data_IF_469749377277
#
_entry.id   IF_469749377277
#
_cell.length_a   1.000
_cell.length_b   1.000
_cell.length_c   1.000
_cell.angle_alpha   90.00
_cell.angle_beta   90.00
_cell.angle_gamma   90.00
#
_symmetry.space_group_name_H-M   'P 1'
#
loop_
_entity.id
_entity.type
_entity.pdbx_description
1 polymer ?
#
# COMPACT_ATOMS: atom_id res chain seq x y z
N UNK A 1 -22.11 55.45 -55.53
CA UNK A 1 -23.36 55.85 -55.89
C UNK A 1 -24.00 54.81 -55.52
N UNK A 2 -25.24 54.72 -54.27
CA UNK A 2 -25.62 53.92 -53.95
C UNK A 2 -26.77 52.87 -54.09
N UNK A 3 -27.24 51.99 -53.14
CA UNK A 3 -28.10 51.40 -52.47
C UNK A 3 -28.35 50.18 -52.24
N UNK A 4 -28.55 49.27 -50.99
CA UNK A 4 -28.31 49.98 -49.68
C UNK A 4 -29.28 49.20 -48.62
N UNK A 5 -29.32 48.88 -47.88
CA UNK A 5 -30.00 48.17 -46.51
C UNK A 5 -29.43 46.81 -46.41
N UNK A 6 -28.43 45.99 -45.21
CA UNK A 6 -28.75 46.59 -43.73
C UNK A 6 -29.43 45.35 -43.50
N UNK A 7 -28.80 44.31 -42.82
CA UNK A 7 -28.27 44.01 -41.34
C UNK A 7 -29.44 43.85 -40.45
N UNK A 8 -29.10 42.73 -39.31
CA UNK A 8 -29.49 42.50 -38.06
C UNK A 8 -30.38 41.72 -37.44
N UNK A 9 -29.51 40.75 -36.75
CA UNK A 9 -29.97 40.18 -35.36
C UNK A 9 -31.03 39.67 -34.57
N UNK A 10 -31.52 38.73 -34.24
CA UNK A 10 -31.45 38.17 -33.09
C UNK A 10 -31.05 36.90 -32.33
N UNK A 11 -30.18 36.59 -31.68
CA UNK A 11 -30.15 35.20 -31.06
C UNK A 11 -31.14 35.32 -29.41
N UNK A 12 -31.36 34.37 -29.43
CA UNK A 12 -32.83 33.93 -28.21
C UNK A 12 -31.73 32.94 -27.28
N UNK A 13 -31.59 33.75 -26.34
CA UNK A 13 -31.35 32.78 -24.49
C UNK A 13 -32.64 32.90 -24.61
N UNK A 14 -32.69 31.93 -23.45
CA UNK A 14 -33.45 31.47 -22.86
C UNK A 14 -33.18 30.60 -21.35
N UNK A 15 -32.79 31.48 -20.68
CA UNK A 15 -32.75 31.35 -19.15
C UNK A 15 -33.98 31.02 -18.16
N UNK A 16 -33.65 30.23 -17.38
CA UNK A 16 -34.88 29.71 -16.46
C UNK A 16 -34.44 29.69 -15.03
N UNK A 17 -34.84 31.08 -14.67
CA UNK A 17 -34.87 31.03 -13.06
C UNK A 17 -36.04 31.26 -12.27
N UNK A 18 -36.10 30.37 -11.52
CA UNK A 18 -37.42 30.73 -10.37
C UNK A 18 -37.03 30.05 -9.18
N UNK A 19 -36.63 30.91 -8.21
CA UNK A 19 -36.89 31.43 -7.21
C UNK A 19 -37.73 30.07 -6.47
N UNK A 20 -37.28 30.04 -4.93
CA UNK A 20 -37.70 29.51 -3.90
C UNK A 20 -38.82 29.76 -3.35
N UNK A 21 -39.27 28.82 -2.22
CA UNK A 21 -39.49 29.71 -1.16
C UNK A 21 -39.29 28.96 0.21
N UNK A 22 -38.67 29.98 1.26
CA UNK A 22 -38.79 29.08 2.38
C UNK A 22 -40.17 28.98 3.08
N UNK A 23 -40.15 27.91 4.32
CA UNK A 23 -40.51 27.56 5.03
C UNK A 23 -40.73 26.98 5.86
N UNK A 24 -40.72 26.63 7.09
CA UNK A 24 -41.52 25.71 8.24
C UNK A 24 -40.50 24.34 8.51
N UNK A 25 -39.06 24.49 9.69
CA UNK A 25 -39.40 23.76 10.78
C UNK A 25 -40.42 22.75 11.38
N UNK A 26 -40.05 21.32 11.24
CA UNK A 26 -40.63 19.91 12.48
C UNK A 26 -39.69 19.94 12.77
N UNK A 27 -39.61 20.09 14.18
CA UNK A 27 -38.74 19.45 15.23
C UNK A 27 -38.97 17.84 15.71
N UNK A 28 -38.67 16.72 15.09
CA UNK A 28 -38.95 15.41 15.97
C UNK A 28 -37.94 15.38 17.40
N UNK A 29 -38.32 15.23 18.27
CA UNK A 29 -37.83 15.24 19.49
C UNK A 29 -38.26 13.58 19.49
N UNK A 30 -37.29 12.80 19.85
CA UNK A 30 -37.46 11.67 20.36
C UNK A 30 -36.53 11.46 21.40
N UNK A 31 -36.99 11.40 22.65
CA UNK A 31 -36.59 11.06 23.92
C UNK A 31 -36.65 9.95 23.89
N UNK A 32 -35.58 8.88 24.04
CA UNK A 32 -35.51 7.94 24.50
C UNK A 32 -34.67 7.75 25.86
N UNK A 33 -35.25 7.12 27.17
CA UNK A 33 -35.14 7.04 28.30
C UNK A 33 -33.30 6.51 29.10
N UNK A 34 -32.73 7.47 29.65
CA UNK A 34 -32.07 7.24 30.71
C UNK A 34 -32.60 6.01 31.60
N UNK A 35 -32.01 4.59 31.48
CA UNK A 35 -32.16 4.08 32.37
C UNK A 35 -30.64 3.37 33.20
N UNK A 36 -30.57 4.37 34.26
CA UNK A 36 -29.31 3.85 34.92
C UNK A 36 -29.67 2.60 35.72
N UNK A 37 -28.30 2.03 35.05
CA UNK A 37 -28.39 0.26 35.77
C UNK A 37 -27.11 0.55 36.54
N UNK A 38 -27.34 0.69 38.09
CA UNK A 38 -26.16 0.55 38.92
C UNK A 38 -25.52 -0.88 38.82
N UNK A 39 -24.61 -1.83 37.63
CA UNK A 39 -24.08 -2.61 38.89
C UNK A 39 -22.96 -2.46 39.72
N UNK A 40 -23.75 -3.25 40.33
CA UNK A 40 -23.11 -3.38 41.82
C UNK A 40 -22.20 -4.51 41.52
N UNK A 41 -20.70 -4.60 41.73
CA UNK A 41 -19.82 -5.68 42.09
C UNK A 41 -19.98 -5.68 42.99
N UNK A 42 -20.54 -7.13 43.56
CA UNK A 42 -20.25 -8.14 44.55
C UNK A 42 -19.24 -9.06 44.44
N UNK A 43 -17.97 -8.94 44.85
CA UNK A 43 -17.35 -9.42 44.87
C UNK A 43 -17.42 -10.93 45.71
N UNK A 44 -17.83 -11.99 45.45
CA UNK A 44 -17.77 -13.06 46.02
C UNK A 44 -16.62 -13.64 46.22
N UNK A 45 -15.85 -13.51 47.18
CA UNK A 45 -14.49 -14.32 47.42
C UNK A 45 -15.04 -16.15 47.78
N UNK A 46 -14.73 -16.83 46.99
CA UNK A 46 -14.82 -17.86 47.04
C UNK A 46 -13.66 -18.46 47.11
N UNK A 47 -12.93 -19.06 48.59
CA UNK A 47 -11.83 -19.67 49.05
C UNK A 47 -11.76 -20.77 47.69
N UNK A 48 -10.56 -21.11 47.32
CA UNK A 48 -10.30 -22.77 46.45
C UNK A 48 -9.92 -23.44 47.63
N UNK A 49 -10.58 -24.56 47.99
CA UNK A 49 -9.73 -26.15 48.82
C UNK A 49 -9.38 -26.78 47.30
N UNK A 50 -8.22 -27.66 47.87
CA UNK A 50 -7.58 -28.41 46.78
C UNK A 50 -8.31 -29.69 47.52
N UNK A 51 -8.68 -30.43 46.11
CA UNK A 51 -8.50 -31.89 46.54
C UNK A 51 -8.84 -32.76 44.95
N UNK A 52 -7.98 -33.37 43.97
CA UNK A 52 -7.60 -34.46 43.43
C UNK A 52 -9.08 -35.09 42.81
N UNK A 53 -8.02 -35.77 41.31
CA UNK A 53 -8.51 -36.77 40.44
C UNK A 53 -9.43 -36.77 39.30
N UNK A 54 -9.20 -37.37 38.13
CA UNK A 54 -9.75 -38.88 37.16
C UNK A 54 -10.45 -37.63 36.07
N UNK A 55 -10.02 -38.22 34.44
CA UNK A 55 -10.56 -38.84 33.58
C UNK A 55 -10.91 -38.02 32.19
N UNK A 56 -10.03 -37.71 31.36
CA UNK A 56 -10.18 -37.97 30.06
C UNK A 56 -11.19 -36.98 29.24
N UNK A 57 -11.35 -36.40 27.78
CA UNK A 57 -10.15 -34.98 27.33
C UNK A 57 -11.03 -34.34 26.83
N UNK A 58 -11.15 -33.05 27.15
CA UNK A 58 -12.01 -32.04 26.08
C UNK A 58 -11.49 -30.47 25.87
N UNK A 59 -12.08 -30.10 24.75
CA UNK A 59 -11.97 -29.38 24.27
C UNK A 59 -10.80 -28.05 24.67
N UNK A 60 -9.82 -28.12 23.50
CA UNK A 60 -8.91 -26.88 22.89
C UNK A 60 -9.66 -25.09 23.63
N UNK A 61 -9.25 -24.66 24.46
CA UNK A 61 -9.12 -23.35 24.81
C UNK A 61 -9.88 -22.30 23.32
N UNK A 62 -10.59 -21.91 23.09
CA UNK A 62 -10.89 -20.36 22.49
C UNK A 62 -10.18 -19.77 23.07
N UNK A 63 -9.27 -18.91 22.79
CA UNK A 63 -8.82 -17.51 23.13
C UNK A 63 -9.72 -16.81 22.16
N UNK A 64 -10.58 -16.17 22.74
CA UNK A 64 -11.31 -14.77 22.52
C UNK A 64 -9.89 -13.96 22.36
N UNK A 65 -9.59 -13.31 20.98
CA UNK A 65 -8.41 -12.44 21.02
C UNK A 65 -9.40 -11.21 21.22
N UNK A 66 -9.66 -10.67 22.52
CA UNK A 66 -10.27 -9.43 22.63
C UNK A 66 -9.20 -7.92 22.16
N UNK A 67 -9.92 -6.75 21.70
CA UNK A 67 -9.71 -5.95 20.75
C UNK A 67 -8.91 -5.16 21.25
N UNK A 68 -7.93 -5.52 22.89
CA UNK A 68 -7.07 -4.33 23.58
C UNK A 68 -5.89 -4.79 23.33
N UNK A 69 -5.27 -5.92 22.84
CA UNK A 69 -4.25 -7.08 22.78
C UNK A 69 -2.95 -5.96 21.84
N UNK A 70 -3.37 -4.68 21.00
CA UNK A 70 -2.57 -3.96 20.36
C UNK A 70 -1.93 -2.69 20.87
N UNK A 71 -2.48 -2.59 22.31
CA UNK A 71 -2.10 -1.30 23.15
C UNK A 71 -0.78 -1.65 24.12
N UNK A 72 -0.96 -2.76 24.64
CA UNK A 72 -0.39 -3.30 25.59
C UNK A 72 1.20 -3.64 25.08
N UNK A 73 1.35 -3.32 23.85
CA UNK A 73 2.62 -4.43 23.59
C UNK A 73 3.59 -2.58 23.48
N UNK A 74 3.30 -1.99 23.80
CA UNK A 74 4.17 -0.55 23.18
C UNK A 74 5.07 -0.12 25.00
N UNK A 75 4.31 -0.30 25.47
CA UNK A 75 4.94 0.44 27.52
C UNK A 75 5.84 -0.81 27.58
N UNK A 76 6.61 -1.58 27.32
CA UNK A 76 7.58 -2.84 27.90
C UNK A 76 8.84 -2.53 27.26
N UNK A 77 9.29 -1.72 26.55
CA UNK A 77 10.49 -1.59 25.84
C UNK A 77 11.38 -1.15 26.29
N UNK A 78 10.95 -0.08 27.64
CA UNK A 78 12.03 0.82 28.00
C UNK A 78 12.01 0.46 30.17
N UNK A 79 12.40 -0.77 29.96
CA UNK A 79 13.24 -0.88 31.96
C UNK A 79 14.14 -2.66 31.36
N UNK A 80 15.09 -2.56 31.43
CA UNK A 80 15.91 -3.78 31.09
C UNK A 80 17.39 -3.61 30.60
N UNK A 81 18.35 -2.92 30.99
CA UNK A 81 18.87 -3.89 32.75
C UNK A 81 20.10 -4.66 32.17
N UNK A 82 21.38 -3.92 32.00
CA UNK A 82 22.21 -5.11 31.53
C UNK A 82 22.54 -6.26 32.43
N UNK A 83 23.12 -6.88 32.09
CA UNK A 83 24.46 -8.15 32.07
C UNK A 83 24.71 -9.09 31.43
N UNK A 84 25.54 -9.34 31.07
CA UNK A 84 26.57 -9.70 29.74
C UNK A 84 26.42 -11.44 29.58
N UNK A 85 27.10 -11.87 28.54
CA UNK A 85 28.00 -12.85 28.26
C UNK A 85 28.98 -12.83 26.38
N UNK A 86 29.80 -12.81 26.31
CA UNK A 86 30.03 -12.37 24.76
C UNK A 86 29.92 -14.23 24.20
N UNK A 87 29.37 -13.64 22.89
CA UNK A 87 29.23 -14.99 22.03
C UNK A 87 29.81 -13.84 20.53
N UNK A 88 30.85 -13.56 20.34
CA UNK A 88 31.53 -13.64 18.86
C UNK A 88 31.14 -13.81 18.11
N UNK A 89 30.06 -13.35 17.11
CA UNK A 89 30.23 -13.98 15.99
C UNK A 89 29.02 -12.49 15.21
N UNK A 90 30.03 -11.76 14.18
CA UNK A 90 29.03 -10.94 13.48
C UNK A 90 27.97 -11.14 12.68
N UNK A 91 26.91 -10.87 13.50
CA UNK A 91 25.28 -11.10 12.77
C UNK A 91 25.19 -9.38 12.31
N UNK A 92 24.93 -8.80 11.10
CA UNK A 92 24.59 -7.76 10.63
C UNK A 92 23.83 -6.08 12.33
N UNK A 93 24.30 -5.77 11.97
CA UNK A 93 23.82 -4.78 13.11
C UNK A 93 22.77 -4.88 12.47
N UNK A 94 21.57 -4.91 13.71
CA UNK A 94 20.42 -4.47 13.79
C UNK A 94 20.20 -2.60 13.55
N UNK A 95 19.11 -2.40 12.58
CA UNK A 95 19.41 -0.70 12.38
C UNK A 95 19.52 0.16 13.24
N UNK A 96 20.09 1.08 13.57
CA UNK A 96 20.67 1.54 14.16
C UNK A 96 18.93 2.82 14.65
N UNK A 97 18.53 3.38 15.45
CA UNK A 97 17.23 3.96 16.00
C UNK A 97 17.49 5.17 15.57
N UNK A 98 19.15 5.96 14.80
CA UNK A 98 19.45 7.14 14.20
C UNK A 98 18.85 6.81 13.03
N UNK A 99 18.30 5.86 12.23
CA UNK A 99 18.49 5.68 10.73
C UNK A 99 16.87 5.60 10.66
N UNK A 100 16.11 5.82 11.36
CA UNK A 100 14.63 6.05 11.32
C UNK A 100 13.80 6.91 10.34
N UNK A 101 12.89 5.94 9.88
CA UNK A 101 11.94 6.86 8.92
C UNK A 101 11.21 7.49 9.47
N UNK A 102 10.68 8.80 9.50
CA UNK A 102 9.40 8.78 10.09
C UNK A 102 9.30 9.24 11.54
N UNK A 103 7.90 9.94 11.57
CA UNK A 103 7.70 10.31 12.87
C UNK A 103 6.54 9.11 13.75
N UNK A 104 5.81 8.27 13.07
CA UNK A 104 5.26 7.03 13.52
C UNK A 104 5.87 6.00 13.61
N UNK A 105 5.40 5.49 15.26
CA UNK A 105 5.80 5.05 16.23
C UNK A 105 6.06 3.67 15.40
N UNK A 106 5.22 3.25 14.74
CA UNK A 106 5.82 1.29 13.89
C UNK A 106 6.84 1.60 12.83
N UNK A 107 7.30 2.66 12.41
CA UNK A 107 8.39 3.06 11.50
C UNK A 107 9.69 3.75 12.22
N UNK A 108 9.49 4.09 13.14
CA UNK A 108 10.44 4.63 13.89
C UNK A 108 11.99 3.60 14.06
N UNK A 109 11.84 2.67 14.07
CA UNK A 109 12.55 1.39 14.45
C UNK A 109 13.37 1.18 12.78
N UNK A 110 12.49 1.31 11.63
CA UNK A 110 12.64 0.90 10.08
C UNK A 110 13.63 1.72 9.68
N UNK A 111 14.72 1.36 9.02
CA UNK A 111 15.69 2.16 7.87
C UNK A 111 15.33 2.54 6.53
N UNK A 112 14.04 1.49 6.30
CA UNK A 112 13.33 1.90 4.76
C UNK A 112 12.07 1.73 5.08
N UNK A 113 11.32 2.35 3.76
CA UNK A 113 9.88 2.05 3.93
C UNK A 113 9.83 1.86 2.40
N UNK A 114 8.51 1.04 1.99
CA UNK A 114 8.14 0.92 0.53
C UNK A 114 7.05 2.25 0.65
N UNK A 115 7.09 3.01 -0.68
CA UNK A 115 6.22 3.60 -0.42
C UNK A 115 5.21 3.67 -2.19
N UNK A 116 5.34 3.69 -2.82
CA UNK A 116 4.75 3.47 -4.26
C UNK A 116 5.22 2.38 -5.45
N UNK A 117 4.38 1.85 -5.79
CA UNK A 117 4.55 0.76 -7.12
C UNK A 117 4.17 1.62 -8.44
N UNK A 118 5.09 2.20 -9.25
CA UNK A 118 4.81 2.38 -11.08
C UNK A 118 4.47 1.29 -11.77
N UNK A 119 3.45 1.64 -11.87
CA UNK A 119 2.46 1.37 -13.02
C UNK A 119 2.18 1.85 -14.42
N UNK A 120 2.45 1.12 -15.48
CA UNK A 120 2.50 1.71 -16.27
C UNK A 120 0.59 1.59 -17.41
N UNK A 121 -0.10 2.39 -17.65
CA UNK A 121 -1.63 1.95 -17.91
C UNK A 121 -1.56 3.12 -19.63
N UNK A 122 -1.82 2.00 -20.44
CA UNK A 122 -2.43 2.76 -21.87
C UNK A 122 -3.40 3.60 -22.16
N UNK A 123 -4.35 3.76 -21.15
CA UNK A 123 -5.24 4.87 -20.96
C UNK A 123 -5.46 4.92 -19.63
N UNK A 124 -5.50 6.63 -18.92
CA UNK A 124 -5.38 6.50 -17.82
C UNK A 124 -6.96 6.88 -17.10
N UNK A 125 -7.88 6.71 -18.20
CA UNK A 125 -9.13 7.27 -17.49
C UNK A 125 -9.78 5.67 -17.23
N UNK A 126 -9.87 4.84 -18.46
CA UNK A 126 -10.35 3.61 -17.86
C UNK A 126 -9.51 3.03 -16.56
N UNK A 127 -8.00 3.48 -16.62
CA UNK A 127 -7.14 3.22 -15.14
C UNK A 127 -7.83 3.68 -13.92
N UNK A 128 -7.88 4.84 -14.08
CA UNK A 128 -8.75 5.72 -12.88
C UNK A 128 -10.11 4.76 -12.44
N UNK A 129 -10.93 4.84 -13.50
CA UNK A 129 -12.47 4.15 -13.60
C UNK A 129 -11.84 2.64 -12.67
N UNK A 130 -11.45 2.06 -12.90
CA UNK A 130 -11.09 0.40 -12.97
C UNK A 130 -10.62 1.16 -11.15
N UNK A 131 -9.40 1.70 -10.75
CA UNK A 131 -8.78 2.10 -9.71
C UNK A 131 -9.78 2.59 -7.92
N UNK A 132 -10.50 4.14 -9.10
CA UNK A 132 -11.50 4.58 -8.18
C UNK A 132 -12.88 3.59 -7.79
N UNK A 133 -13.52 3.75 -9.14
CA UNK A 133 -14.79 3.14 -9.13
C UNK A 133 -14.80 1.52 -8.63
N UNK A 134 -14.00 0.51 -9.06
CA UNK A 134 -13.67 -0.48 -9.24
C UNK A 134 -13.07 -1.03 -7.60
N UNK A 135 -12.04 -0.26 -7.43
CA UNK A 135 -11.28 -1.15 -5.91
C UNK A 135 -11.29 0.33 -4.76
N UNK A 136 -12.11 1.31 -4.99
CA UNK A 136 -12.64 1.91 -4.15
C UNK A 136 -10.99 3.11 -3.75
N UNK A 137 -10.06 3.16 -4.31
CA UNK A 137 -9.29 4.37 -4.08
C UNK A 137 -9.60 5.43 -4.42
N UNK A 138 -8.21 6.37 -3.64
CA UNK A 138 -8.59 7.89 -4.27
C UNK A 138 -7.15 8.25 -4.74
N UNK A 139 -7.59 9.13 -5.49
CA UNK A 139 -6.38 9.89 -6.32
C UNK A 139 -5.70 10.95 -5.13
N UNK A 140 -4.41 10.97 -5.16
CA UNK A 140 -4.20 11.57 -3.70
C UNK A 140 -3.30 12.71 -4.69
N UNK A 141 -2.80 12.82 -5.81
CA UNK A 141 -2.01 13.56 -6.51
C UNK A 141 -1.97 13.40 -7.87
N UNK A 142 -1.71 14.19 -8.79
CA UNK A 142 -1.49 14.20 -10.33
C UNK A 142 -0.53 15.40 -10.77
N UNK A 143 0.79 14.71 -11.27
CA UNK A 143 1.34 15.66 -11.90
C UNK A 143 1.81 15.45 -13.50
N UNK A 144 2.07 16.23 -14.24
CA UNK A 144 2.72 15.61 -15.66
C UNK A 144 4.09 15.95 -15.81
N UNK A 145 4.68 15.23 -16.32
CA UNK A 145 6.21 14.63 -16.80
C UNK A 145 6.36 14.28 -17.97
N UNK A 146 7.58 15.70 -18.40
CA UNK A 146 7.42 14.80 -19.90
C UNK A 146 6.48 15.05 -21.44
N UNK A 147 5.45 15.56 -20.46
CA UNK A 147 4.22 15.34 -21.21
C UNK A 147 3.17 13.78 -21.10
N UNK A 148 3.98 12.61 -20.51
CA UNK A 148 3.03 11.90 -19.76
C UNK A 148 2.28 12.50 -18.42
N UNK A 149 1.22 11.90 -18.19
CA UNK A 149 0.07 12.08 -16.74
C UNK A 149 0.64 10.72 -16.07
N UNK A 150 1.31 11.52 -14.92
CA UNK A 150 1.55 10.32 -13.52
C UNK A 150 0.30 10.79 -12.47
N UNK A 151 -0.38 10.03 -12.16
CA UNK A 151 -1.72 9.62 -11.04
C UNK A 151 -1.26 8.84 -10.09
N UNK A 152 -1.48 9.73 -8.56
CA UNK A 152 -0.63 8.62 -7.75
C UNK A 152 -2.31 8.33 -7.50
N UNK A 153 -2.60 6.71 -6.82
CA UNK A 153 -3.60 6.52 -6.13
C UNK A 153 -3.64 5.39 -5.11
N UNK A 154 -4.38 5.58 -4.17
CA UNK A 154 -4.12 4.42 -2.63
C UNK A 154 -5.41 5.18 -1.71
N UNK A 155 -5.15 4.55 -0.61
CA UNK A 155 -6.08 4.69 0.55
C UNK A 155 -6.19 5.81 1.33
N UNK A 156 -4.58 5.95 1.53
CA UNK A 156 -4.48 7.06 2.64
C UNK A 156 -3.21 8.01 2.21
N UNK A 157 -2.72 8.58 2.96
CA UNK A 157 -1.63 9.71 3.11
C UNK A 157 -0.28 8.75 2.94
N UNK A 158 0.13 9.31 2.37
CA UNK A 158 1.94 9.15 1.40
C UNK A 158 2.72 9.16 2.95
N UNK A 159 2.55 10.52 3.52
CA UNK A 159 3.69 10.94 4.58
C UNK A 159 3.60 9.78 5.91
N UNK A 160 5.02 10.09 6.13
CA UNK A 160 5.62 9.09 7.41
C UNK A 160 5.14 9.78 8.59
N UNK A 161 4.30 10.89 8.73
CA UNK A 161 4.00 11.33 10.05
C UNK A 161 2.66 11.70 10.13
N UNK A 162 1.65 11.62 11.34
CA UNK A 162 0.69 11.11 11.99
C UNK A 162 -0.19 12.83 11.31
N UNK A 163 -1.03 12.75 10.32
CA UNK A 163 -1.88 13.98 10.52
C UNK A 163 -2.40 14.78 11.48
N UNK A 164 -2.44 15.83 11.52
CA UNK A 164 -2.84 16.58 12.58
C UNK A 164 -4.25 16.82 12.93
N UNK A 165 -5.18 15.59 11.97
CA UNK A 165 -6.52 15.64 12.09
C UNK A 165 -7.29 13.76 12.31
N UNK A 166 -5.99 13.56 12.23
CA UNK A 166 -5.90 11.45 12.99
C UNK A 166 -6.07 11.89 13.95
N UNK A 167 -6.90 11.28 15.46
CA UNK A 167 -7.54 11.28 16.43
C UNK A 167 -6.64 9.41 16.65
N UNK A 168 -6.64 8.65 17.28
CA UNK A 168 -6.50 7.53 17.88
C UNK A 168 -7.77 7.01 17.96
N UNK A 169 -8.55 5.48 17.66
CA UNK A 169 -9.68 5.20 18.37
C UNK A 169 -11.00 5.94 17.66
N UNK A 170 -11.01 6.99 17.10
CA UNK A 170 -12.00 8.14 16.55
C UNK A 170 -11.56 7.80 14.84
N UNK A 171 -10.77 8.20 14.01
CA UNK A 171 -10.85 8.49 13.41
C UNK A 171 -10.04 7.04 12.02
N UNK A 172 -10.39 7.30 10.97
CA UNK A 172 -10.35 6.10 9.96
C UNK A 172 -8.36 6.19 10.00
N UNK A 173 -8.21 4.36 10.00
CA UNK A 173 -6.91 4.47 9.29
C UNK A 173 -6.54 4.89 8.07
N UNK A 174 -7.51 4.99 7.01
CA UNK A 174 -7.13 5.75 5.95
C UNK A 174 -6.81 6.99 6.04
N UNK A 175 -6.86 7.69 6.96
CA UNK A 175 -6.05 9.35 7.57
C UNK A 175 -5.25 9.49 8.43
N UNK A 176 -4.41 7.85 8.58
CA UNK A 176 -3.06 7.90 9.54
C UNK A 176 -1.98 8.44 8.86
N UNK A 177 -1.47 8.22 7.38
CA UNK A 177 -0.13 8.09 6.54
C UNK A 177 0.15 6.93 6.86
N UNK A 178 1.45 6.91 5.74
CA UNK A 178 2.46 5.17 5.58
C UNK A 178 1.65 4.60 4.95
N UNK A 179 0.84 5.17 3.83
CA UNK A 179 0.68 4.20 2.91
C UNK A 179 0.55 4.37 1.46
N UNK A 180 1.02 2.93 1.80
CA UNK A 180 1.50 2.30 0.47
C UNK A 180 0.67 2.66 -0.85
N UNK A 181 1.02 3.35 -1.85
CA UNK A 181 0.56 4.09 -3.23
C UNK A 181 0.61 3.55 -4.50
N UNK A 182 -0.09 3.79 -5.60
CA UNK A 182 0.38 3.18 -7.04
C UNK A 182 0.36 4.67 -7.81
N UNK A 183 1.44 4.54 -8.68
CA UNK A 183 1.57 5.34 -9.63
C UNK A 183 1.46 5.12 -10.75
N UNK A 184 0.47 5.78 -11.11
CA UNK A 184 -0.75 5.22 -12.73
C UNK A 184 0.62 6.06 -13.47
N UNK A 185 1.22 5.64 -14.31
CA UNK A 185 2.11 6.42 -15.80
C UNK A 185 1.36 6.12 -16.87
N UNK A 186 0.57 7.59 -17.63
CA UNK A 186 0.41 6.62 -18.65
C UNK A 186 1.54 6.85 -20.05
N UNK A 187 1.67 5.89 -20.33
CA UNK A 187 2.51 5.43 -21.49
C UNK A 187 1.51 6.63 -22.97
N UNK A 188 2.53 6.76 -23.63
CA UNK A 188 1.86 8.19 -24.98
C UNK A 188 1.85 7.29 -26.01
N UNK A 189 0.21 7.66 -26.64
CA UNK A 189 0.11 6.99 -27.89
C UNK A 189 1.22 7.14 -28.70
N UNK A 190 1.16 5.87 -29.80
CA UNK A 190 1.69 6.33 -30.83
C UNK A 190 1.35 7.66 -31.78
N UNK A 191 1.75 7.29 -33.03
CA UNK A 191 1.72 8.73 -33.51
C UNK A 191 0.42 8.13 -34.66
N UNK A 192 0.35 6.86 -34.27
CA UNK A 192 -1.46 7.00 -34.95
C UNK A 192 -2.27 6.57 -34.24
N UNK A 193 -1.87 6.95 -33.04
CA UNK A 193 -3.42 7.19 -32.28
C UNK A 193 -3.58 6.15 -31.66
N UNK A 194 -3.62 5.00 -31.87
CA UNK A 194 -3.59 3.24 -31.09
C UNK A 194 -3.32 3.45 -29.70
N UNK A 195 -3.64 2.93 -28.86
CA UNK A 195 -3.69 2.71 -27.63
C UNK A 195 -2.54 1.44 -27.23
N UNK A 196 -1.68 1.87 -26.79
CA UNK A 196 -0.48 0.92 -26.27
C UNK A 196 -0.61 -0.59 -26.01
N UNK A 197 -0.31 -1.25 -26.20
CA UNK A 197 -0.50 -2.70 -25.47
C UNK A 197 0.84 -3.13 -24.84
N UNK A 198 0.50 -3.26 -23.41
CA UNK A 198 1.55 -3.61 -23.01
C UNK A 198 1.77 -4.96 -22.42
N UNK A 199 3.25 -5.53 -22.40
CA UNK A 199 3.16 -7.16 -22.34
C UNK A 199 2.97 -7.02 -20.82
N UNK A 200 2.10 -7.75 -20.40
CA UNK A 200 1.91 -8.21 -19.08
C UNK A 200 3.29 -8.89 -18.50
N UNK A 201 3.96 -9.91 -19.48
CA UNK A 201 5.08 -10.58 -19.08
C UNK A 201 4.52 -11.57 -17.72
N UNK A 202 5.65 -12.21 -17.41
CA UNK A 202 5.48 -13.77 -16.18
C UNK A 202 6.08 -13.31 -14.88
N UNK A 203 7.12 -12.45 -14.37
CA UNK A 203 7.74 -11.83 -13.54
C UNK A 203 6.37 -11.45 -12.21
N UNK A 204 5.49 -10.69 -12.75
CA UNK A 204 4.88 -10.51 -11.34
C UNK A 204 3.81 -11.18 -11.90
N UNK A 205 3.24 -11.95 -10.52
CA UNK A 205 2.18 -12.71 -10.64
C UNK A 205 0.75 -12.32 -10.02
N UNK A 206 0.78 -11.18 -9.03
CA UNK A 206 -0.51 -10.66 -8.85
C UNK A 206 0.05 -9.62 -8.19
N UNK A 207 -0.64 -8.38 -7.50
CA UNK A 207 -0.37 -7.41 -6.54
C UNK A 207 -1.64 -7.51 -5.54
N UNK A 208 -1.62 -7.94 -4.67
CA UNK A 208 -2.50 -8.60 -3.40
C UNK A 208 -3.10 -6.90 -2.44
N UNK A 209 -4.43 -7.38 -2.41
CA UNK A 209 -5.13 -5.91 -2.10
C UNK A 209 -6.28 -6.52 -1.09
N UNK A 210 -6.41 -6.07 0.47
CA UNK A 210 -7.46 -6.07 1.29
C UNK A 210 -8.33 -4.93 1.59
N UNK A 211 -9.59 -5.01 0.67
CA UNK A 211 -10.74 -3.92 0.74
C UNK A 211 -11.65 -4.52 2.12
N UNK A 212 -12.06 -3.56 2.12
CA UNK A 212 -13.13 -3.43 3.59
C UNK A 212 -14.42 -4.12 2.85
N UNK A 213 -14.66 -3.38 1.64
CA UNK A 213 -16.14 -4.16 0.57
C UNK A 213 -15.34 -3.97 -0.79
N UNK A 214 -16.09 -4.97 -1.43
CA UNK A 214 -16.11 -5.04 -2.98
C UNK A 214 -17.58 -5.34 -3.73
N UNK A 215 -17.66 -4.34 -4.90
CA UNK A 215 -18.50 -4.78 -5.56
C UNK A 215 -18.52 -4.89 -6.52
N UNK A 216 -18.54 -5.97 -7.14
CA UNK A 216 -18.21 -7.34 -8.82
C UNK A 216 -18.56 -6.59 -9.57
N UNK A 217 -20.02 -5.79 -9.75
CA UNK A 217 -20.55 -5.17 -10.34
C UNK A 217 -19.57 -3.89 -10.72
N UNK A 218 -19.42 -3.13 -10.12
CA UNK A 218 -18.66 -2.02 -10.51
C UNK A 218 -17.31 -2.41 -10.74
N UNK A 219 -16.99 -3.37 -10.36
CA UNK A 219 -14.90 -3.79 -10.73
C UNK A 219 -15.27 -4.04 -12.43
N UNK A 220 -16.89 -4.98 -12.91
CA UNK A 220 -16.28 -5.22 -13.83
C UNK A 220 -16.89 -4.04 -15.01
N UNK A 221 -17.90 -3.45 -14.49
CA UNK A 221 -18.47 -1.98 -15.37
C UNK A 221 -17.11 -1.10 -15.60
N UNK A 222 -15.98 -1.21 -14.62
CA UNK A 222 -14.81 -0.34 -14.47
C UNK A 222 -13.55 -0.73 -15.50
N UNK A 223 -14.07 -1.97 -16.07
CA UNK A 223 -13.38 -2.41 -17.39
C UNK A 223 -12.35 -3.77 -16.61
N UNK A 224 -12.50 -4.11 -15.22
CA UNK A 224 -11.79 -5.52 -14.55
C UNK A 224 -12.75 -6.83 -15.28
N UNK A 225 -11.56 -7.59 -15.89
CA UNK A 225 -12.02 -8.57 -16.23
C UNK A 225 -11.44 -9.38 -15.76
N UNK A 226 -12.54 -10.06 -14.42
CA UNK A 226 -12.69 -10.97 -13.12
C UNK A 226 -12.45 -12.48 -13.55
N UNK A 227 -11.51 -13.10 -13.48
CA UNK A 227 -11.16 -14.25 -13.48
C UNK A 227 -11.50 -15.36 -12.47
N UNK A 228 -11.64 -14.87 -10.99
CA UNK A 228 -12.29 -15.88 -10.21
C UNK A 228 -12.79 -14.91 -9.05
N UNK A 229 -14.03 -15.32 -8.58
CA UNK A 229 -14.36 -15.12 -7.40
C UNK A 229 -14.72 -15.79 -6.27
N UNK A 230 -13.68 -16.65 -6.20
CA UNK A 230 -14.14 -17.48 -4.82
C UNK A 230 -13.39 -17.98 -3.75
N UNK A 231 -13.82 -16.84 -2.72
CA UNK A 231 -12.80 -16.10 -1.40
C UNK A 231 -11.98 -15.15 -1.26
N UNK A 232 -11.77 -14.82 -2.34
CA UNK A 232 -10.62 -14.27 -3.16
C UNK A 232 -11.51 -13.40 -4.69
N UNK A 233 -11.18 -12.51 -4.79
CA UNK A 233 -11.65 -12.02 -6.46
C UNK A 233 -9.54 -11.78 -7.41
N UNK A 234 -9.91 -12.54 -8.42
CA UNK A 234 -8.99 -12.23 -9.26
C UNK A 234 -9.12 -12.03 -10.74
N UNK A 235 -9.10 -10.63 -10.38
CA UNK A 235 -9.17 -9.26 -12.03
C UNK A 235 -8.10 -9.35 -12.58
N UNK A 236 -7.98 -8.82 -13.60
CA UNK A 236 -7.02 -8.14 -13.98
C UNK A 236 -7.59 -7.12 -14.60
N UNK A 237 -7.02 -5.61 -14.31
CA UNK A 237 -6.86 -4.21 -14.54
C UNK A 237 -6.81 -4.11 -16.54
N UNK A 238 -7.29 -2.83 -16.74
CA UNK A 238 -7.84 -2.41 -18.48
C UNK A 238 -6.28 -2.79 -18.61
N UNK A 239 -5.34 -2.30 -17.73
CA UNK A 239 -3.68 -2.42 -18.39
C UNK A 239 -2.78 -4.13 -18.52
N UNK A 240 -3.75 -4.64 -17.43
CA UNK A 240 -3.12 -5.90 -17.61
C UNK A 240 -2.18 -6.42 -16.63
N UNK A 241 -2.40 -5.30 -15.66
CA UNK A 241 -1.88 -5.95 -14.32
C UNK A 241 -2.70 -6.82 -13.32
N UNK A 242 -2.39 -8.21 -13.12
CA UNK A 242 -3.28 -8.92 -12.35
C UNK A 242 -3.91 -8.46 -10.85
N UNK A 243 -4.48 -8.14 -10.26
CA UNK A 243 -5.27 -8.55 -8.73
C UNK A 243 -5.45 -9.38 -8.15
N UNK A 244 -5.19 -9.97 -6.65
CA UNK A 244 -6.01 -10.48 -5.95
C UNK A 244 -6.53 -9.81 -4.50
N UNK A 245 -7.62 -9.12 -4.86
CA UNK A 245 -8.56 -8.67 -3.91
C UNK A 245 -9.19 -10.10 -3.11
N UNK A 246 -9.26 -9.43 -1.61
CA UNK A 246 -9.26 -9.92 -0.52
C UNK A 246 -10.32 -8.95 -0.25
N UNK A 247 -11.40 -9.41 0.53
CA UNK A 247 -12.46 -8.50 1.28
C UNK A 247 -12.43 -9.02 2.28
N UNK A 248 -11.18 -8.05 2.90
CA UNK A 248 -10.76 -7.85 4.33
C UNK A 248 -10.32 -6.47 5.15
N UNK A 249 -10.09 -6.27 6.38
CA UNK A 249 -10.15 -5.03 7.06
C UNK A 249 -8.33 -4.96 7.28
N UNK A 250 -7.21 -3.91 6.83
CA UNK A 250 -6.21 -3.52 7.17
C UNK A 250 -5.81 -2.08 7.47
N UNK A 251 -5.00 -1.80 7.78
CA UNK A 251 -4.62 -0.44 8.21
C UNK A 251 -4.32 0.05 6.72
N UNK A 252 -3.79 -0.73 5.59
CA UNK A 252 -3.09 -0.31 4.45
C UNK A 252 -4.23 -1.52 3.61
N UNK A 253 -4.49 -1.22 2.62
CA UNK A 253 -5.06 -2.44 1.76
C UNK A 253 -4.18 -3.10 0.86
N UNK A 254 -2.99 -2.11 0.41
CA UNK A 254 -2.22 -2.19 -0.48
C UNK A 254 -1.11 -3.38 0.14
N UNK A 255 -1.27 -4.82 -0.14
CA UNK A 255 -0.39 -5.87 0.96
C UNK A 255 0.69 -5.96 0.15
N UNK A 256 0.84 -6.27 -0.94
CA UNK A 256 2.53 -7.09 -1.53
C UNK A 256 1.95 -7.53 -3.62
N UNK A 257 3.34 -7.18 -3.41
CA UNK A 257 3.57 -7.57 -4.97
C UNK A 257 3.99 -9.00 -5.25
N UNK A 258 3.55 -9.87 -5.60
CA UNK A 258 3.76 -11.23 -5.50
C UNK A 258 4.62 -11.50 -7.24
N UNK A 259 5.80 -12.14 -7.06
CA UNK A 259 6.66 -11.86 -8.56
C UNK A 259 7.34 -13.60 -8.20
N UNK A 260 7.27 -13.71 -9.30
CA UNK A 260 7.56 -15.08 -9.93
C UNK A 260 9.55 -15.25 -9.86
N UNK A 261 9.77 -15.98 -9.23
CA UNK A 261 11.06 -16.02 -9.24
C UNK A 261 11.79 -17.22 -9.63
N UNK A 262 12.91 -18.00 -10.52
CA UNK A 262 13.37 -18.98 -10.49
C UNK A 262 13.91 -19.92 -9.59
N UNK A 263 14.65 -19.11 -8.63
CA UNK A 263 14.92 -19.61 -7.16
C UNK A 263 14.71 -18.33 -6.13
N UNK A 264 13.47 -18.54 -5.20
CA UNK A 264 13.52 -18.22 -4.00
C UNK A 264 14.33 -17.49 -3.15
N UNK A 265 15.21 -18.51 -2.63
CA UNK A 265 16.87 -18.06 -1.92
C UNK A 265 17.42 -17.16 -2.20
N UNK A 266 17.86 -17.45 -3.89
CA UNK A 266 18.61 -16.52 -4.29
C UNK A 266 18.09 -15.36 -4.71
N UNK A 267 16.83 -14.63 -5.07
CA UNK A 267 16.18 -14.11 -5.35
C UNK A 267 16.31 -13.02 -3.60
N UNK A 268 15.89 -14.01 -2.66
CA UNK A 268 15.25 -13.37 -1.35
C UNK A 268 16.54 -12.69 -0.94
N UNK A 269 18.06 -13.11 -1.23
CA UNK A 269 19.36 -12.31 -1.27
C UNK A 269 19.08 -10.77 -1.29
N UNK A 270 18.99 -10.26 -2.47
CA UNK A 270 18.53 -9.13 -3.16
C UNK A 270 18.13 -8.56 -1.66
N UNK A 271 17.17 -8.87 -1.66
CA UNK A 271 16.27 -7.90 -1.37
C UNK A 271 16.08 -7.86 0.60
N UNK A 272 16.77 -8.53 1.02
CA UNK A 272 17.34 -8.80 2.75
C UNK A 272 18.52 -8.25 2.82
N UNK A 273 19.62 -8.19 1.88
CA UNK A 273 20.87 -8.16 1.93
C UNK A 273 21.14 -6.66 1.38
N UNK A 274 20.49 -6.61 0.20
CA UNK A 274 20.65 -4.97 -0.12
C UNK A 274 19.77 -4.33 0.05
N UNK A 275 18.67 -4.61 0.42
CA UNK A 275 17.55 -3.54 0.57
C UNK A 275 17.58 -3.50 1.97
N UNK A 276 17.48 -4.28 2.72
CA UNK A 276 17.58 -4.72 4.52
C UNK A 276 15.93 -5.08 4.57
N UNK A 277 15.53 -5.52 3.88
CA UNK A 277 13.85 -6.16 4.32
C UNK A 277 14.18 -7.60 5.35
N UNK A 278 13.13 -8.18 5.93
CA UNK A 278 13.28 -9.27 6.56
C UNK A 278 12.27 -10.16 6.12
N UNK A 279 12.19 -11.84 6.49
CA UNK A 279 11.51 -12.91 6.30
C UNK A 279 10.00 -12.51 7.31
N UNK A 280 9.09 -12.00 6.89
CA UNK A 280 8.01 -11.46 8.08
C UNK A 280 6.94 -12.99 7.94
N UNK A 281 5.86 -12.94 8.63
CA UNK A 281 4.59 -13.70 8.69
C UNK A 281 3.89 -13.54 7.45
N UNK A 282 3.34 -14.50 6.70
CA UNK A 282 2.49 -14.06 5.72
C UNK A 282 1.55 -13.17 6.10
N UNK A 283 1.00 -12.10 5.28
CA UNK A 283 0.20 -10.86 5.55
C UNK A 283 -1.74 -11.34 5.48
N UNK A 284 -1.96 -11.46 6.20
CA UNK A 284 -3.38 -12.18 6.45
C UNK A 284 -4.53 -10.59 6.95
N UNK A 285 -5.38 -10.80 6.36
CA UNK A 285 -6.74 -9.53 6.12
C UNK A 285 -7.62 -10.06 6.69
N UNK A 286 -8.09 -11.63 7.30
CA UNK A 286 -9.12 -12.06 8.30
C UNK A 286 -8.26 -12.84 8.84
N UNK A 287 -9.23 -13.44 9.56
CA UNK A 287 -9.07 -14.72 10.75
C UNK A 287 -8.02 -16.04 10.19
N UNK A 288 -6.69 -16.11 10.91
CA UNK A 288 -6.09 -17.24 9.89
C UNK A 288 -7.21 -18.38 9.34
N UNK A 289 -8.03 -19.25 10.54
CA UNK A 289 -8.22 -20.04 10.22
C UNK A 289 -9.67 -20.20 8.86
N UNK A 290 -9.91 -18.53 8.69
CA UNK A 290 -11.04 -18.48 7.34
C UNK A 290 -10.26 -19.34 6.09
N UNK A 291 -11.36 -20.38 5.59
CA UNK A 291 -11.13 -21.21 4.32
C UNK A 291 -11.24 -20.30 3.83
N UNK A 292 -11.35 -18.88 3.43
CA UNK A 292 -11.41 -17.89 2.47
C UNK A 292 -10.09 -16.95 2.50
N UNK A 293 -9.39 -17.18 3.51
CA UNK A 293 -7.62 -16.16 3.68
C UNK A 293 -7.09 -17.37 2.72
N UNK A 294 -6.38 -16.55 1.54
CA UNK A 294 -5.46 -17.36 0.89
C UNK A 294 -4.12 -17.73 1.50
N UNK A 295 -3.71 -19.00 1.53
CA UNK A 295 -2.24 -19.32 2.51
C UNK A 295 -1.20 -18.96 1.62
N UNK A 296 -0.51 -18.80 2.30
CA UNK A 296 1.11 -18.53 1.91
C UNK A 296 1.52 -19.50 0.55
N UNK A 297 1.54 -19.62 -0.37
CA UNK A 297 2.43 -20.40 -0.99
C UNK A 297 3.47 -21.01 -1.16
N UNK A 298 3.32 -22.80 -1.21
CA UNK A 298 4.65 -23.71 -0.90
C UNK A 298 5.78 -23.18 -1.31
N UNK A 299 6.44 -23.36 -0.47
CA UNK A 299 8.08 -22.75 -1.24
C UNK A 299 8.32 -20.98 -1.36
N UNK A 300 7.04 -20.55 -1.22
CA UNK A 300 7.14 -18.80 -1.00
C UNK A 300 8.09 -17.78 0.16
N UNK A 301 8.06 -16.58 0.22
CA UNK A 301 8.80 -16.46 1.27
C UNK A 301 8.10 -14.67 1.01
N UNK A 302 7.99 -14.24 1.86
CA UNK A 302 7.64 -12.92 2.32
C UNK A 302 8.41 -12.19 2.86
N UNK A 303 8.43 -11.14 2.34
CA UNK A 303 9.79 -9.88 2.66
C UNK A 303 8.99 -8.74 3.03
N UNK A 304 9.36 -8.33 4.12
CA UNK A 304 8.75 -6.70 3.92
C UNK A 304 10.08 -5.85 5.55
N UNK A 305 9.85 -4.81 5.51
CA UNK A 305 10.51 -3.69 6.19
C UNK A 305 9.77 -3.77 7.61
N UNK A 306 8.46 -4.28 7.80
CA UNK A 306 7.47 -4.67 9.02
C UNK A 306 6.64 -5.53 8.15
N UNK A 307 5.65 -5.30 9.91
CA UNK A 307 4.79 -6.83 9.32
C UNK A 307 3.50 -6.28 8.55
N UNK A 308 3.15 -5.11 8.89
CA UNK A 308 1.95 -4.23 8.39
C UNK A 308 2.33 -3.45 7.18
N UNK A 309 3.38 -3.72 6.81
CA UNK A 309 3.68 -2.50 5.81
C UNK A 309 3.50 -3.60 4.26
N UNK A 310 3.45 -2.46 3.03
CA UNK A 310 3.81 -3.51 1.88
C UNK A 310 4.69 -4.21 2.04
N UNK A 311 4.90 -5.15 1.23
CA UNK A 311 5.83 -6.17 1.18
C UNK A 311 6.03 -6.95 -0.14
N UNK A 312 7.20 -7.67 -0.57
CA UNK A 312 7.46 -8.60 -1.59
C UNK A 312 7.00 -10.09 -1.15
N UNK A 313 6.48 -10.83 -2.41
CA UNK A 313 6.13 -12.27 -2.00
C UNK A 313 6.65 -12.98 -2.79
N UNK A 314 7.98 -13.99 -3.16
CA UNK A 314 9.06 -14.53 -3.82
C UNK A 314 7.85 -15.80 -4.04
N UNK A 315 7.74 -16.04 -5.15
CA UNK A 315 7.23 -17.18 -5.45
C UNK A 315 7.94 -18.06 -6.27
N UNK A 316 7.86 -20.00 -6.11
CA UNK A 316 8.79 -20.28 -7.07
C UNK A 316 8.25 -20.57 -8.67
N UNK A 317 9.11 -19.88 -9.51
CA UNK A 317 8.57 -20.41 -10.99
C UNK A 317 7.54 -21.65 -11.51
N UNK A 318 6.73 -21.29 -11.97
CA UNK A 318 5.69 -22.64 -12.22
C UNK A 318 6.33 -23.15 -13.56
N UNK A 319 6.12 -24.64 -13.40
CA UNK A 319 6.98 -25.93 -14.00
C UNK A 319 7.29 -25.22 -15.28
N UNK A 320 5.62 -24.57 -16.32
CA UNK A 320 5.33 -24.32 -17.67
C UNK A 320 6.15 -23.17 -18.09
N UNK A 321 6.05 -21.89 -17.04
CA UNK A 321 6.97 -20.82 -17.45
C UNK A 321 8.69 -20.80 -16.74
N UNK A 322 8.93 -21.96 -16.25
CA UNK A 322 10.58 -22.21 -15.89
C UNK A 322 11.56 -22.29 -17.70
N UNK A 323 10.65 -22.76 -18.53
CA UNK A 323 11.36 -23.02 -19.62
C UNK A 323 11.44 -21.87 -20.58
N UNK A 324 10.55 -20.35 -20.42
CA UNK A 324 10.54 -19.34 -21.50
C UNK A 324 11.36 -18.31 -20.82
N UNK A 325 11.64 -18.77 -19.29
CA UNK A 325 12.76 -17.59 -18.67
C UNK A 325 11.90 -16.22 -18.04
N UNK A 326 12.25 -15.40 -17.08
CA UNK A 326 11.75 -14.63 -16.37
C UNK A 326 11.62 -13.39 -17.29
N UNK A 327 10.52 -12.68 -17.16
CA UNK A 327 10.15 -11.04 -17.95
C UNK A 327 9.40 -10.54 -17.25
N UNK A 328 9.59 -9.33 -16.64
CA UNK A 328 9.13 -8.42 -16.18
C UNK A 328 7.74 -7.69 -16.93
N UNK A 329 7.94 -7.77 -18.05
CA UNK A 329 6.75 -6.97 -18.76
C UNK A 329 7.12 -5.94 -19.10
N UNK A 330 6.07 -4.68 -19.58
CA UNK A 330 6.15 -3.35 -19.73
C UNK A 330 4.76 -3.25 -18.50
N UNK A 331 4.29 -3.12 -17.78
CA UNK A 331 3.29 -2.85 -17.23
C UNK A 331 3.72 -2.61 -15.85
N UNK A 332 4.29 -3.13 -15.32
CA UNK A 332 5.18 -2.98 -14.02
C UNK A 332 6.80 -2.59 -14.16
N UNK A 333 7.03 -1.14 -13.52
CA UNK A 333 8.17 0.02 -13.76
C UNK A 333 8.93 -0.48 -12.75
N UNK A 334 8.56 0.35 -11.85
CA UNK A 334 9.74 0.39 -10.41
C UNK A 334 9.16 0.29 -9.12
N UNK A 335 9.75 0.11 -8.24
CA UNK A 335 9.07 -0.02 -6.68
C UNK A 335 10.14 1.06 -5.83
N UNK A 336 9.70 2.20 -5.60
CA UNK A 336 10.06 2.88 -5.07
C UNK A 336 10.06 2.82 -3.36
N UNK A 337 11.16 3.13 -2.97
CA UNK A 337 11.53 2.69 -1.55
C UNK A 337 12.40 3.95 -1.12
N UNK A 338 11.63 4.60 0.48
CA UNK A 338 12.48 5.80 1.14
C UNK A 338 13.24 4.65 2.00
N UNK A 339 14.36 5.79 2.15
CA UNK A 339 15.63 5.50 3.00
C UNK A 339 16.33 7.03 3.31
N UNK A 340 16.86 7.07 4.51
CA UNK A 340 17.58 8.12 4.90
C UNK A 340 19.41 7.46 4.35
N UNK A 341 19.56 8.63 3.82
CA UNK A 341 21.46 8.41 3.57
C UNK A 341 21.61 7.40 1.97
N UNK A 342 20.44 8.15 0.58
CA UNK A 342 20.18 7.25 -0.55
C UNK A 342 22.02 7.48 -1.06
N UNK A 343 22.00 8.64 -1.21
CA UNK A 343 23.07 8.84 -2.34
C UNK A 343 24.87 8.60 -1.52
N UNK A 344 24.75 8.61 -0.10
CA UNK A 344 26.31 8.63 0.53
C UNK A 344 27.00 10.17 0.38
N UNK A 345 28.17 9.84 0.79
CA UNK A 345 28.85 10.44 0.49
C UNK A 345 30.29 10.37 -0.51
N UNK A 346 29.73 8.39 -1.13
CA UNK A 346 30.37 8.27 -2.38
C UNK A 346 29.53 8.00 -3.43
N UNK A 347 28.71 7.86 -3.64
CA UNK A 347 27.54 7.60 -4.49
C UNK A 347 26.94 6.56 -5.36
N UNK A 348 27.05 6.23 -6.63
CA UNK A 348 27.01 4.48 -6.45
C UNK A 348 27.97 4.00 -6.13
N UNK A 349 29.28 4.64 -5.66
CA UNK A 349 30.61 3.33 -5.55
C UNK A 349 30.36 3.07 -4.18
N UNK A 350 29.54 3.54 -3.41
CA UNK A 350 28.95 3.03 -1.58
C UNK A 350 27.92 2.30 -1.89
N UNK A 351 27.10 1.44 -3.01
CA UNK A 351 25.69 0.94 -3.37
C UNK A 351 26.78 -0.24 -4.17
N UNK A 352 27.99 -0.29 -4.72
CA UNK A 352 28.71 -1.28 -5.44
C UNK A 352 29.58 -1.85 -4.06
N UNK A 353 29.90 -1.53 -3.47
CA UNK A 353 30.75 -1.93 -1.49
C UNK A 353 29.58 -2.75 -1.39
N UNK A 354 28.16 -2.41 -1.29
CA UNK A 354 27.18 -3.25 -0.37
C UNK A 354 27.00 -4.51 -1.64
N UNK A 355 27.17 -4.54 -3.01
CA UNK A 355 26.87 -5.77 -3.53
C UNK A 355 25.60 -5.38 -4.32
N UNK A 356 25.20 -3.95 -4.61
CA UNK A 356 24.29 -3.28 -5.10
C UNK A 356 24.76 -2.56 -7.08
N UNK A 357 24.23 -3.09 -7.79
CA UNK A 357 24.36 -2.31 -9.20
C UNK A 357 23.33 -1.44 -9.20
N UNK A 358 24.44 -0.34 -8.82
CA UNK A 358 23.09 1.15 -9.25
C UNK A 358 23.94 1.57 -10.30
N UNK A 359 22.85 2.29 -10.93
CA UNK A 359 22.74 2.59 -12.46
C UNK A 359 22.70 3.92 -12.45
N UNK A 360 22.25 4.60 -10.72
CA UNK A 360 22.32 6.18 -11.28
C UNK A 360 22.34 6.40 -9.93
N UNK A 361 23.13 7.24 -9.37
CA UNK A 361 22.87 7.97 -7.76
C UNK A 361 23.08 9.02 -7.68
N UNK A 362 22.30 10.16 -7.21
CA UNK A 362 22.63 11.82 -7.40
C UNK A 362 20.71 12.24 -7.48
N UNK A 363 20.72 13.48 -7.48
CA UNK A 363 19.62 14.60 -7.88
C UNK A 363 18.79 14.34 -8.88
N UNK A 364 17.42 13.72 -9.06
CA UNK A 364 16.60 13.62 -9.93
C UNK A 364 16.70 15.06 -10.32
N UNK A 365 16.52 15.01 -12.22
CA UNK A 365 16.31 16.53 -12.57
C UNK A 365 15.30 17.08 -12.58
N UNK A 366 15.06 18.29 -11.72
CA UNK A 366 14.10 19.32 -12.10
C UNK A 366 13.49 19.45 -9.99
N UNK A 367 13.55 18.36 -9.79
CA UNK A 367 12.55 18.07 -8.52
C UNK A 367 13.71 18.00 -7.06
N UNK A 368 15.84 17.84 -7.48
CA UNK A 368 16.24 18.00 -6.61
C UNK A 368 16.31 17.08 -5.64
N UNK A 369 15.35 16.03 -5.13
CA UNK A 369 15.17 14.78 -4.77
C UNK A 369 16.23 14.01 -5.44
N UNK A 370 17.04 13.87 -4.26
CA UNK A 370 18.23 12.82 -4.18
C UNK A 370 17.73 11.13 -4.16
N UNK A 371 18.22 10.82 -5.38
CA UNK A 371 17.25 9.00 -5.47
C UNK A 371 18.36 8.04 -6.35
N UNK A 372 18.56 6.77 -5.84
CA UNK A 372 19.85 5.69 -6.03
C UNK A 372 18.82 4.76 -7.16
N UNK A 373 18.87 4.27 -7.87
CA UNK A 373 18.38 3.28 -9.06
C UNK A 373 19.34 2.47 -9.68
N UNK A 374 18.09 0.78 -8.96
CA UNK A 374 19.03 -0.17 -9.07
C UNK A 374 17.84 -1.42 -9.91
N UNK A 375 18.32 -2.52 -10.27
CA UNK A 375 17.31 -3.46 -10.86
C UNK A 375 17.60 -4.80 -9.76
N UNK A 376 16.49 -5.59 -9.82
CA UNK A 376 16.40 -6.48 -9.04
C UNK A 376 17.10 -7.55 -9.97
N UNK A 377 18.16 -8.37 -9.93
CA UNK A 377 19.26 -9.24 -11.10
C UNK A 377 18.12 -10.17 -11.01
N UNK A 378 17.36 -10.78 -10.66
CA UNK A 378 16.54 -11.86 -11.14
C UNK A 378 15.37 -11.87 -12.20
N UNK A 379 14.41 -10.70 -11.45
CA UNK A 379 13.45 -10.71 -12.58
C UNK A 379 13.16 -9.17 -13.12
N UNK A 380 14.44 -8.35 -13.02
CA UNK A 380 14.89 -7.07 -13.64
C UNK A 380 14.04 -5.86 -13.40
N UNK A 381 12.76 -6.33 -12.31
CA UNK A 381 12.30 -5.11 -11.44
C UNK A 381 12.92 -3.83 -10.99
N UNK A 382 12.85 -2.77 -11.38
CA UNK A 382 13.50 -1.75 -11.49
C UNK A 382 12.58 -1.06 -9.22
N UNK A 383 14.17 -0.88 -9.16
CA UNK A 383 14.20 -0.21 -7.46
C UNK A 383 14.40 1.31 -7.67
N UNK A 384 13.69 2.00 -7.11
CA UNK A 384 14.41 3.80 -6.47
C UNK A 384 13.97 3.74 -5.47
N UNK A 385 15.36 3.67 -4.74
CA UNK A 385 15.53 4.32 -3.47
C UNK A 385 15.34 5.96 -3.68
N UNK A 386 14.44 6.50 -3.15
CA UNK A 386 14.69 8.09 -2.49
C UNK A 386 14.80 8.76 -1.07
N UNK A 387 15.43 9.47 -0.78
CA UNK A 387 15.65 10.59 0.11
C UNK A 387 14.16 10.47 0.78
N UNK A 388 13.99 10.34 2.12
CA UNK A 388 12.13 10.55 2.97
C UNK A 388 12.49 11.83 2.96
N UNK A 389 13.26 12.55 3.86
CA UNK A 389 12.97 13.96 3.65
C UNK A 389 13.11 14.94 2.49
N UNK A 390 13.20 14.64 1.64
CA UNK A 390 12.90 15.17 0.21
C UNK A 390 11.77 15.22 -0.29
N UNK A 391 11.26 13.64 -0.21
CA UNK A 391 9.57 13.66 0.10
C UNK A 391 8.39 14.03 0.33
N UNK A 392 9.00 14.38 1.86
CA UNK A 392 8.22 14.48 2.72
C UNK A 392 7.74 16.29 2.51
N UNK A 393 9.17 17.09 1.50
CA UNK A 393 8.95 18.11 0.83
C UNK A 393 8.24 18.82 0.02
N UNK A 394 8.34 17.11 -1.31
CA UNK A 394 7.24 17.28 -2.34
C UNK A 394 5.69 17.48 -1.95
N UNK A 395 5.48 16.23 -1.43
CA UNK A 395 3.73 16.38 -0.29
C UNK A 395 3.92 17.40 0.45
N UNK A 396 4.59 18.24 0.81
CA UNK A 396 3.81 19.90 1.60
C UNK A 396 3.88 20.65 -0.09
N UNK A 397 4.96 20.75 -0.66
CA UNK A 397 4.60 21.35 -1.82
C UNK A 397 3.85 21.35 -2.85
N UNK A 398 2.71 20.22 -3.37
CA UNK A 398 1.77 20.11 -4.04
C UNK A 398 0.43 20.65 -3.69
N UNK A 399 0.52 21.01 -2.38
CA UNK A 399 -0.83 21.42 -1.67
C UNK A 399 -1.36 22.60 -1.86
N UNK A 400 -0.67 23.59 -2.79
CA UNK A 400 -0.76 25.03 -3.21
C UNK A 400 -1.77 25.62 -4.35
N UNK A 401 -2.32 24.23 -4.72
CA UNK A 401 -2.69 24.16 -6.27
C UNK A 401 -5.10 24.80 -6.19
N UNK A 402 -5.06 24.44 -5.01
CA UNK A 402 -6.65 24.31 -4.46
C UNK A 402 -7.48 24.75 -3.20
N UNK A 403 -6.63 25.78 -2.70
CA UNK A 403 -7.47 26.54 -1.57
C UNK A 403 -7.54 27.81 -1.95
#
# INVERSE_FOLDING_TARGET
>A
MPGGRNAWSAALIVAVSCMYPMTESFFYSTRVMTRSATISMQSDVVEDNENVENGVPNCRKLKFIDRQGLLQRVTVATTAGILGSSITGAFPSCPNAANAIGELPEWVSNPRFAQHLVINVPDMAAALSFYMDGLQMHVLRSRLVGGQNSTFVGYGPETLKTPKAWYPGVSSFSMYGAHFVLELNEVLKTEEGDTPVLDPGNAVAYLQLAVPSLRLSKLAEAGGKIKSAYGWVLVDSPGGLRHQVIVGMRRDPIMMLALNVPDVQKASGFYVNALGMREQPYPLSRIPESIYEPKQPKGSRFLAFSEDGFGILLLPLPKKEAKAGVRLGGVVDKLAILGTDVVGKGGAEDWKASGVDVKFAGEAPGIGTKVAVTNDPVTGLGVVLVEANDLEKELVGTVSAGE
#
